data_IF_687213049121
#
_entry.id   IF_687213049121
#
_cell.length_a   1.000
_cell.length_b   1.000
_cell.length_c   1.000
_cell.angle_alpha   90.00
_cell.angle_beta   90.00
_cell.angle_gamma   90.00
#
_symmetry.space_group_name_H-M   'P 1'
#
loop_
_entity.id
_entity.type
_entity.pdbx_description
1 polymer ?
#
# COMPACT_ATOMS: atom_id res chain seq x y z
N UNK A 1 -21.29 -4.36 -14.75
CA UNK A 1 -20.04 -3.64 -15.33
C UNK A 1 -19.62 -2.84 -14.00
N UNK A 2 -20.28 -1.77 -13.39
CA UNK A 2 -19.87 -0.99 -12.32
C UNK A 2 -18.52 -1.97 -11.14
N UNK A 3 -18.57 -3.13 -10.89
CA UNK A 3 -17.77 -3.48 -10.19
C UNK A 3 -16.63 -3.74 -11.23
N UNK A 4 -16.94 -4.22 -12.22
CA UNK A 4 -15.93 -4.65 -13.38
C UNK A 4 -14.88 -3.05 -13.18
N UNK A 5 -15.45 -1.90 -13.28
CA UNK A 5 -14.99 -0.73 -13.63
C UNK A 5 -14.28 -0.09 -12.26
N UNK A 6 -14.98 -0.14 -11.29
CA UNK A 6 -14.25 -0.30 -9.79
C UNK A 6 -12.88 -0.93 -9.95
N UNK A 7 -12.75 -2.33 -9.67
CA UNK A 7 -11.58 -3.09 -9.70
C UNK A 7 -10.53 -2.28 -10.96
N UNK A 8 -10.99 -1.88 -11.87
CA UNK A 8 -9.83 -1.03 -12.97
C UNK A 8 -9.47 -0.19 -12.92
N UNK A 9 -10.12 0.65 -11.73
CA UNK A 9 -9.88 2.06 -10.97
C UNK A 9 -9.01 1.75 -9.92
N UNK A 10 -9.18 1.16 -9.52
CA UNK A 10 -8.16 0.75 -8.09
C UNK A 10 -7.26 -0.16 -8.38
N UNK A 11 -6.93 -0.69 -9.48
CA UNK A 11 -5.79 -1.86 -9.88
C UNK A 11 -4.90 -0.77 -10.44
N UNK A 12 -5.33 0.29 -11.34
CA UNK A 12 -4.47 1.05 -12.17
C UNK A 12 -4.10 2.31 -10.74
N UNK A 13 -4.59 2.56 -9.79
CA UNK A 13 -3.73 3.17 -8.80
C UNK A 13 -2.84 2.31 -8.14
N UNK A 14 -2.56 1.40 -8.07
CA UNK A 14 -1.28 0.92 -7.90
C UNK A 14 0.33 1.28 -8.63
N UNK A 15 0.43 0.78 -10.22
CA UNK A 15 1.22 1.24 -10.56
C UNK A 15 1.62 2.59 -10.57
N UNK A 16 0.13 3.48 -11.04
CA UNK A 16 0.36 5.18 -11.17
C UNK A 16 1.04 5.23 -9.94
N UNK A 17 0.37 4.46 -8.85
CA UNK A 17 0.99 5.48 -7.25
C UNK A 17 2.88 5.34 -7.32
N UNK A 18 3.21 3.75 -7.34
CA UNK A 18 4.67 3.35 -7.55
C UNK A 18 5.38 4.32 -8.70
N UNK A 19 4.49 4.47 -9.97
CA UNK A 19 5.43 5.35 -11.01
C UNK A 19 5.62 6.66 -10.53
N UNK A 20 4.57 7.54 -10.05
CA UNK A 20 4.81 8.87 -9.84
C UNK A 20 5.56 8.64 -8.43
N UNK A 21 6.14 8.25 -6.93
CA UNK A 21 7.23 7.62 -6.54
C UNK A 21 8.32 7.85 -6.80
N UNK A 22 8.62 7.16 -7.85
CA UNK A 22 10.09 6.86 -8.63
C UNK A 22 9.93 8.05 -9.62
N UNK A 23 9.25 8.54 -10.00
CA UNK A 23 9.36 9.94 -10.79
C UNK A 23 9.71 10.96 -9.93
N UNK A 24 8.90 11.10 -8.38
CA UNK A 24 9.15 12.30 -7.86
C UNK A 24 10.95 12.01 -7.66
N UNK A 25 11.27 10.60 -7.19
CA UNK A 25 12.31 10.54 -6.72
C UNK A 25 13.57 10.65 -7.50
N UNK A 26 13.12 10.44 -8.73
CA UNK A 26 14.05 10.88 -10.14
C UNK A 26 14.56 12.48 -9.98
N UNK A 27 13.27 13.39 -10.53
CA UNK A 27 12.85 14.30 -10.50
C UNK A 27 13.70 15.38 -9.46
N UNK A 28 12.73 14.92 -7.90
CA UNK A 28 13.18 15.97 -6.61
C UNK A 28 14.82 15.49 -6.27
N UNK A 29 15.54 16.77 -5.45
CA UNK A 29 16.49 16.43 -4.53
C UNK A 29 15.88 16.20 -3.32
N UNK A 30 16.94 15.13 -2.54
CA UNK A 30 15.87 14.73 -1.23
C UNK A 30 15.90 15.58 -0.37
N UNK A 31 16.16 17.14 -0.04
CA UNK A 31 15.60 17.68 0.91
C UNK A 31 14.03 18.37 -0.09
N UNK A 32 13.63 18.67 -1.24
CA UNK A 32 12.58 19.28 -1.34
C UNK A 32 12.13 17.75 -1.18
N UNK A 33 12.16 16.07 -1.34
CA UNK A 33 11.51 15.31 -1.76
C UNK A 33 10.84 14.96 -0.18
N UNK A 34 11.67 15.09 1.02
CA UNK A 34 10.91 15.14 1.97
C UNK A 34 10.20 15.93 2.62
N UNK A 35 9.84 17.28 2.39
CA UNK A 35 9.01 18.05 2.40
C UNK A 35 7.76 17.70 1.51
N UNK A 36 7.71 17.40 0.24
CA UNK A 36 6.92 16.87 -0.81
C UNK A 36 6.29 15.91 -0.23
N UNK A 37 6.49 14.88 0.02
CA UNK A 37 6.05 13.91 0.97
C UNK A 37 5.55 13.96 1.96
N UNK A 38 5.90 14.79 3.09
CA UNK A 38 5.25 14.94 4.20
C UNK A 38 4.12 16.17 4.07
N UNK A 39 3.96 17.06 2.71
CA UNK A 39 2.71 18.02 2.62
C UNK A 39 1.60 16.87 1.87
N UNK A 40 1.97 16.05 0.96
CA UNK A 40 1.38 15.02 0.20
C UNK A 40 0.36 14.18 1.21
N UNK A 41 1.50 13.41 2.04
CA UNK A 41 0.30 13.04 3.39
C UNK A 41 -0.51 13.77 3.99
N UNK A 42 -0.08 15.13 4.51
CA UNK A 42 -1.57 16.06 5.22
C UNK A 42 -2.38 16.63 4.06
N UNK A 43 -1.99 16.56 2.80
CA UNK A 43 -3.25 17.22 1.95
C UNK A 43 -3.99 15.66 2.15
N UNK A 44 -3.59 14.59 2.06
CA UNK A 44 -4.48 13.28 1.68
C UNK A 44 -4.70 13.04 3.39
N UNK A 45 -4.98 13.56 4.60
CA UNK A 45 -5.63 13.47 5.90
C UNK A 45 -6.28 14.56 5.41
N UNK A 46 -5.89 15.70 5.17
CA UNK A 46 -7.59 16.71 4.79
C UNK A 46 -8.00 16.20 3.74
N UNK A 47 -7.92 15.50 2.80
CA UNK A 47 -8.94 14.62 1.69
C UNK A 47 -9.76 14.24 2.60
N UNK A 48 -9.55 13.07 3.37
CA UNK A 48 -10.23 12.07 4.38
C UNK A 48 -11.25 13.26 5.26
N UNK A 49 -10.74 14.39 5.78
CA UNK A 49 -11.64 14.69 6.84
C UNK A 49 -13.13 15.70 5.89
N UNK A 50 -12.10 15.84 4.68
CA UNK A 50 -13.09 17.07 3.61
C UNK A 50 -14.24 16.17 3.26
N UNK A 51 -13.95 14.55 3.07
CA UNK A 51 -14.59 13.59 2.50
C UNK A 51 -15.94 13.32 3.61
N UNK A 52 -15.91 13.23 4.86
CA UNK A 52 -16.91 13.68 6.15
C UNK A 52 -18.41 14.53 5.81
N UNK A 53 -17.87 15.39 4.80
CA UNK A 53 -18.72 16.49 4.92
C UNK A 53 -19.35 16.77 3.42
N UNK A 54 -18.77 15.30 2.37
CA UNK A 54 -19.04 15.26 1.21
C UNK A 54 -20.99 14.22 1.04
N UNK A 55 -21.81 14.63 0.30
CA UNK A 55 -22.89 14.30 0.22
C UNK A 55 -22.82 13.29 -0.71
N UNK A 56 -23.43 11.97 -0.24
CA UNK A 56 -23.41 10.88 -0.86
C UNK A 56 -22.69 9.56 -1.23
N UNK A 57 -22.49 8.42 -0.69
CA UNK A 57 -21.67 7.14 -0.37
C UNK A 57 -20.58 7.01 -1.43
N UNK A 58 -20.95 7.29 -2.44
CA UNK A 58 -19.67 7.43 -3.81
C UNK A 58 -18.76 8.31 -3.47
N UNK A 59 -18.81 9.73 -3.15
CA UNK A 59 -18.11 11.10 -3.13
C UNK A 59 -17.12 10.30 -2.18
N UNK A 60 -18.16 10.32 -0.64
CA UNK A 60 -17.35 9.45 0.49
C UNK A 60 -16.02 8.83 0.41
N UNK A 61 -16.68 7.47 -0.26
CA UNK A 61 -15.87 6.85 -0.45
C UNK A 61 -14.66 6.87 -1.63
N UNK A 62 -14.83 7.46 -2.53
CA UNK A 62 -13.60 8.60 -3.32
C UNK A 62 -12.20 9.68 -2.49
N UNK A 63 -13.02 9.91 -1.56
CA UNK A 63 -12.24 11.27 -0.85
C UNK A 63 -11.50 10.32 0.01
N UNK A 64 -12.09 9.20 0.58
CA UNK A 64 -11.42 8.28 1.51
C UNK A 64 -10.01 7.59 0.86
N UNK A 65 -10.44 7.01 -0.56
CA UNK A 65 -9.48 6.64 -1.07
C UNK A 65 -8.53 7.11 -1.70
N UNK A 66 -8.58 8.54 -2.16
CA UNK A 66 -7.19 9.26 -2.65
C UNK A 66 -6.60 9.96 -1.42
N UNK A 67 -7.35 10.22 -0.13
CA UNK A 67 -7.13 10.63 1.34
C UNK A 67 -6.07 9.37 1.46
N UNK A 68 -6.57 8.23 1.41
CA UNK A 68 -5.94 7.10 1.67
C UNK A 68 -4.38 6.85 1.24
N UNK A 69 -4.23 6.79 -0.11
CA UNK A 69 -3.39 7.00 -1.17
C UNK A 69 -2.49 7.92 -0.92
N UNK A 70 -2.91 9.40 -0.97
CA UNK A 70 -1.71 10.27 -0.35
C UNK A 70 -1.28 10.22 0.68
N UNK A 71 -1.87 9.55 1.82
CA UNK A 71 -1.71 9.42 3.48
C UNK A 71 -0.47 8.08 3.48
N UNK A 72 -0.66 7.33 2.67
CA UNK A 72 -0.01 6.39 3.02
C UNK A 72 1.16 6.25 1.86
N UNK A 73 1.14 6.94 0.68
CA UNK A 73 2.47 6.93 -0.27
C UNK A 73 3.56 8.19 1.22
N UNK A 74 2.48 9.34 1.23
CA UNK A 74 3.63 10.64 1.68
C UNK A 74 4.19 9.91 3.19
N UNK A 75 3.33 9.64 3.96
CA UNK A 75 3.49 9.33 5.85
C UNK A 75 3.48 7.90 6.20
N UNK A 76 3.91 7.16 5.77
CA UNK A 76 3.80 5.44 5.64
C UNK A 76 5.29 5.17 4.89
N UNK A 77 5.01 5.27 3.15
CA UNK A 77 6.41 4.99 2.79
C UNK A 77 7.60 5.90 2.40
N UNK A 78 7.32 7.05 2.14
CA UNK A 78 8.64 8.30 1.94
C UNK A 78 8.93 8.62 3.33
N UNK A 79 8.11 8.92 4.60
CA UNK A 79 8.67 9.10 6.03
C UNK A 79 9.33 8.18 6.37
N UNK A 80 9.00 6.60 6.15
CA UNK A 80 9.88 5.61 6.58
C UNK A 80 11.00 5.68 5.66
N UNK A 81 11.09 6.04 4.54
CA UNK A 81 12.18 6.20 3.58
C UNK A 81 13.37 7.12 4.71
N UNK A 82 12.58 8.46 4.38
CA UNK A 82 13.44 9.17 5.25
C UNK A 82 13.96 8.54 6.51
N UNK A 83 13.38 8.20 7.72
CA UNK A 83 13.85 7.78 8.53
C UNK A 83 15.22 7.03 8.82
N UNK A 84 14.53 5.36 7.48
CA UNK A 84 15.31 4.90 7.51
C UNK A 84 17.13 5.02 7.11
N UNK A 85 16.76 6.23 5.94
CA UNK A 85 17.89 7.06 5.53
C UNK A 85 18.55 7.96 6.83
N UNK A 86 18.20 8.82 7.22
CA UNK A 86 18.52 8.96 8.52
C UNK A 86 18.75 8.50 9.58
N UNK A 87 18.29 7.17 10.31
CA UNK A 87 19.15 6.11 10.96
C UNK A 87 20.25 5.38 10.60
N UNK A 88 20.52 5.25 8.78
CA UNK A 88 21.52 4.27 8.37
C UNK A 88 20.75 2.51 8.44
N UNK A 89 19.16 2.36 8.45
CA UNK A 89 19.17 1.32 8.11
C UNK A 89 19.52 0.79 6.71
N UNK A 90 20.18 -0.44 6.94
CA UNK A 90 20.68 -0.97 5.85
C UNK A 90 19.39 -1.94 4.90
N UNK A 91 19.94 -1.59 3.54
CA UNK A 91 19.32 -2.39 2.45
C UNK A 91 19.30 -3.98 3.04
N UNK A 92 18.32 -4.85 2.82
CA UNK A 92 18.58 -6.02 2.49
C UNK A 92 19.04 -6.45 0.81
N UNK A 93 20.13 -7.43 1.32
CA UNK A 93 20.91 -7.52 0.10
C UNK A 93 21.23 -8.84 -0.16
N UNK A 94 20.62 -9.71 -2.23
CA UNK A 94 20.67 -11.08 -2.31
C UNK A 94 22.18 -11.39 -1.97
N UNK A 95 22.91 -10.92 -2.28
CA UNK A 95 24.52 -11.10 -1.33
C UNK A 95 25.27 -9.96 -1.53
N UNK A 96 26.73 -9.75 -0.70
CA UNK A 96 27.76 -8.81 -0.31
C UNK A 96 27.53 -8.94 0.84
N UNK A 97 28.31 -7.52 1.56
CA UNK A 97 28.46 -7.09 2.88
C UNK A 97 27.79 -5.48 2.38
N UNK A 98 27.39 -5.18 3.55
CA UNK A 98 26.70 -3.82 3.66
C UNK A 98 27.70 -3.07 5.02
N UNK A 99 28.64 -2.17 4.80
CA UNK A 99 29.22 -1.55 5.98
C UNK A 99 28.53 -0.47 5.66
N UNK A 100 28.70 0.49 6.84
CA UNK A 100 28.10 1.75 7.38
C UNK A 100 28.87 2.43 8.29
N UNK A 101 29.62 3.57 7.72
CA UNK A 101 30.37 4.47 8.81
C UNK A 101 29.47 5.60 8.95
N UNK A 102 29.41 5.81 10.54
CA UNK A 102 28.49 6.87 11.04
C UNK A 102 29.00 7.69 11.44
N UNK A 103 29.53 8.87 10.95
CA UNK A 103 30.23 10.42 11.81
C UNK A 103 29.34 11.38 12.63
N UNK A 104 29.53 11.11 13.78
CA UNK A 104 28.65 12.20 14.78
C UNK A 104 29.42 13.50 14.46
N UNK A 105 29.09 14.55 13.51
CA UNK A 105 28.84 15.74 14.06
C UNK A 105 28.26 17.07 14.32
N UNK A 106 29.19 17.46 15.85
CA UNK A 106 27.93 18.76 16.31
C UNK A 106 26.32 17.89 16.77
N UNK A 107 26.47 16.55 16.72
CA UNK A 107 24.74 16.35 17.36
C UNK A 107 24.18 15.99 16.42
N UNK A 108 24.76 15.57 14.88
CA UNK A 108 23.94 15.27 13.60
C UNK A 108 24.71 14.00 13.69
N UNK A 109 23.94 13.05 13.45
CA UNK A 109 24.72 11.91 12.46
C UNK A 109 24.76 12.01 10.91
N UNK A 110 25.96 11.38 10.53
CA UNK A 110 25.93 11.52 8.97
C UNK A 110 26.32 10.22 8.72
N UNK A 111 25.64 9.15 8.36
CA UNK A 111 25.68 7.33 7.75
C UNK A 111 26.46 8.02 6.67
N UNK A 112 27.09 6.67 6.22
CA UNK A 112 27.95 6.63 4.92
C UNK A 112 27.99 5.51 4.75
N UNK A 113 27.22 4.58 3.66
CA UNK A 113 27.19 3.65 3.25
C UNK A 113 28.49 2.58 2.22
N UNK A 114 28.73 1.49 2.43
CA UNK A 114 29.76 0.87 1.73
C UNK A 114 29.05 -0.21 1.61
N UNK A 115 28.84 -0.79 -0.04
CA UNK A 115 28.40 -2.45 -0.51
C UNK A 115 29.71 -2.66 -1.35
N UNK A 116 30.21 -4.05 -0.42
CA UNK A 116 31.23 -4.83 -1.05
C UNK A 116 32.49 -3.48 -0.91
N UNK A 117 32.90 -2.58 -0.75
CA UNK A 117 33.78 -1.67 -0.01
C UNK A 117 33.45 -0.40 -1.08
N UNK A 118 32.49 -0.63 -1.89
CA UNK A 118 32.63 1.19 -2.85
C UNK A 118 31.36 1.56 -2.29
N UNK A 119 32.12 2.96 -2.24
CA UNK A 119 31.28 3.57 -1.54
C UNK A 119 29.69 3.82 -2.46
N UNK A 120 28.91 3.71 -1.58
CA UNK A 120 27.03 4.06 -2.42
C UNK A 120 26.74 5.48 -1.79
N UNK A 121 26.47 6.41 -3.06
CA UNK A 121 25.89 7.93 -2.82
C UNK A 121 24.00 7.41 -2.79
N UNK A 122 23.92 6.69 -3.50
CA UNK A 122 22.02 6.57 -3.89
C UNK A 122 22.48 5.08 -3.79
N UNK A 123 21.14 4.37 -3.37
CA UNK A 123 20.29 2.96 -3.46
C UNK A 123 20.14 2.76 -4.65
N UNK A 124 19.74 3.69 -5.40
CA UNK A 124 19.55 3.57 -7.25
C UNK A 124 20.79 4.19 -7.93
N UNK A 125 21.76 3.41 -7.40
CA UNK A 125 22.81 2.96 -8.26
C UNK A 125 22.60 1.60 -9.44
N UNK A 126 22.16 1.57 -10.52
CA UNK A 126 22.31 0.54 -11.34
C UNK A 126 22.90 -0.99 -10.90
N UNK A 127 24.01 -0.97 -10.27
CA UNK A 127 24.87 -2.06 -9.72
C UNK A 127 24.31 -2.17 -8.17
N UNK A 128 23.61 -1.83 -7.36
CA UNK A 128 22.98 -2.13 -6.69
C UNK A 128 21.47 -1.68 -6.57
N UNK A 129 20.82 -1.55 -7.43
CA UNK A 129 19.23 -1.78 -7.79
C UNK A 129 19.24 -4.15 -8.31
N UNK A 130 20.22 -4.05 -9.10
CA UNK A 130 20.19 -5.84 -8.66
C UNK A 130 20.86 -6.64 -7.55
N UNK A 131 21.23 -5.72 -6.97
CA UNK A 131 21.97 -6.05 -5.76
C UNK A 131 20.55 -6.27 -4.26
N UNK A 132 20.05 -4.86 -4.55
CA UNK A 132 19.10 -5.11 -3.40
C UNK A 132 18.05 -5.62 -3.65
N UNK A 133 17.13 -6.48 -2.46
CA UNK A 133 16.28 -7.53 -2.38
C UNK A 133 15.08 -6.79 -1.86
N UNK A 134 15.12 -5.80 -0.64
CA UNK A 134 13.96 -4.91 0.22
C UNK A 134 14.43 -3.66 0.52
N UNK A 135 14.13 -2.66 0.11
CA UNK A 135 14.22 -1.14 0.65
C UNK A 135 14.27 -1.05 2.00
N UNK A 136 15.04 -0.28 2.59
CA UNK A 136 15.49 -0.44 4.05
C UNK A 136 14.03 0.20 4.67
N UNK A 137 13.08 1.06 4.24
CA UNK A 137 12.45 1.73 4.75
C UNK A 137 11.19 0.26 4.90
N UNK A 138 11.30 -0.54 4.13
CA UNK A 138 9.92 -1.59 4.69
C UNK A 138 10.44 -2.59 5.62
N UNK A 139 12.17 -2.47 5.81
CA UNK A 139 12.77 -3.18 7.22
C UNK A 139 11.81 -2.73 8.25
N UNK A 140 11.86 -1.74 8.48
CA UNK A 140 11.46 -0.60 9.20
C UNK A 140 9.97 -0.92 10.19
N UNK A 141 9.04 -1.40 8.52
CA UNK A 141 7.83 -1.66 8.86
C UNK A 141 7.40 -2.66 10.21
N UNK A 142 7.71 -3.78 9.64
CA UNK A 142 7.51 -4.59 11.25
C UNK A 142 7.81 -4.17 12.74
N UNK A 143 8.63 -3.09 13.01
CA UNK A 143 8.61 -2.61 14.19
C UNK A 143 7.45 -1.86 14.68
N UNK A 144 6.50 -1.80 13.95
CA UNK A 144 4.93 -1.31 13.99
C UNK A 144 4.32 -2.39 14.12
N UNK A 145 4.63 -3.10 14.38
CA UNK A 145 3.70 -4.92 14.47
C UNK A 145 3.05 -4.67 15.99
N UNK A 146 3.32 -3.86 16.90
CA UNK A 146 3.03 -3.51 18.00
C UNK A 146 1.48 -2.68 17.77
N UNK A 147 1.89 -1.20 16.89
CA UNK A 147 0.79 -0.91 16.87
C UNK A 147 -0.39 -1.52 16.02
N UNK A 148 0.04 -2.21 15.03
CA UNK A 148 -0.85 -3.02 14.48
C UNK A 148 -1.30 -3.68 14.99
N UNK A 149 -1.04 -4.20 15.95
CA UNK A 149 -1.85 -5.42 16.92
C UNK A 149 -2.98 -4.61 17.56
N UNK A 150 -2.38 -3.60 17.91
CA UNK A 150 -3.22 -2.74 18.99
C UNK A 150 -4.12 -2.17 18.07
N UNK A 151 -4.07 -1.82 17.24
CA UNK A 151 -5.49 -1.38 16.42
C UNK A 151 -6.18 -2.37 15.71
N UNK A 152 -5.80 -3.62 15.46
CA UNK A 152 -6.77 -4.87 15.22
C UNK A 152 -7.46 -4.78 16.24
N UNK A 153 -7.10 -5.16 17.63
CA UNK A 153 -7.76 -5.31 18.73
C UNK A 153 -9.19 -4.55 18.77
N UNK A 154 -8.86 -3.23 18.43
CA UNK A 154 -9.56 -2.28 18.54
C UNK A 154 -10.92 -2.71 17.84
N UNK A 155 -10.34 -2.59 15.80
CA UNK A 155 -11.34 -3.32 14.86
C UNK A 155 -12.12 -4.85 15.27
N UNK A 156 -11.66 -5.16 15.83
CA UNK A 156 -12.00 -6.93 16.07
C UNK A 156 -13.25 -6.72 17.13
N UNK A 157 -12.78 -6.23 17.95
CA UNK A 157 -13.19 -6.49 19.60
C UNK A 157 -14.64 -5.02 19.57
N UNK A 158 -14.19 -3.83 18.95
CA UNK A 158 -14.85 -3.19 19.64
C UNK A 158 -15.96 -2.30 18.24
N UNK A 159 -15.49 -2.36 17.04
CA UNK A 159 -16.41 -2.59 15.64
C UNK A 159 -16.91 -2.86 15.31
N UNK A 160 -17.96 -2.80 14.75
CA UNK A 160 -18.01 -3.60 13.52
C UNK A 160 -18.12 -2.70 12.09
N UNK A 161 -17.45 -3.28 11.07
CA UNK A 161 -16.59 -2.45 10.00
C UNK A 161 -17.58 -3.28 8.71
N UNK A 162 -17.27 -2.31 7.76
CA UNK A 162 -17.70 -3.22 6.24
C UNK A 162 -16.82 -4.06 5.62
N UNK A 163 -15.52 -4.27 6.34
CA UNK A 163 -14.92 -5.04 5.96
C UNK A 163 -15.21 -6.34 6.34
N UNK A 164 -15.47 -7.72 5.41
CA UNK A 164 -15.97 -8.94 5.15
C UNK A 164 -15.04 -9.97 6.19
N UNK A 165 -13.84 -9.82 5.85
CA UNK A 165 -12.46 -10.00 6.56
C UNK A 165 -12.32 -10.08 8.13
N UNK A 166 -12.70 -8.53 8.60
CA UNK A 166 -12.73 -8.55 10.23
C UNK A 166 -13.82 -9.21 10.55
N UNK A 167 -14.87 -8.72 9.28
CA UNK A 167 -16.80 -9.58 10.29
C UNK A 167 -16.07 -11.21 9.88
N UNK A 168 -15.63 -11.77 9.38
CA UNK A 168 -15.24 -13.54 9.41
C UNK A 168 -14.58 -13.46 10.40
N UNK A 169 -13.20 -13.09 11.01
CA UNK A 169 -12.50 -13.01 12.14
C UNK A 169 -13.60 -12.88 13.36
N UNK A 170 -14.62 -11.99 13.57
CA UNK A 170 -15.32 -12.23 14.36
C UNK A 170 -16.10 -13.58 14.76
N UNK A 171 -17.01 -13.49 13.44
CA UNK A 171 -17.87 -14.70 13.36
C UNK A 171 -17.35 -15.80 13.39
N UNK A 172 -15.78 -16.27 13.27
CA UNK A 172 -15.56 -17.83 13.24
C UNK A 172 -14.66 -18.06 14.65
N UNK A 173 -13.45 -16.95 14.83
CA UNK A 173 -13.24 -17.13 15.94
C UNK A 173 -13.50 -16.83 17.03
N UNK A 174 -14.64 -16.02 17.78
CA UNK A 174 -15.13 -15.75 18.17
C UNK A 174 -16.69 -15.63 18.89
N UNK A 175 -17.55 -16.53 17.97
CA UNK A 175 -18.71 -16.89 17.85
C UNK A 175 -19.66 -17.43 18.82
N UNK A 176 -18.42 -18.77 20.21
CA UNK A 176 -19.59 -18.58 20.99
C UNK A 176 -19.63 -17.29 22.37
N UNK A 177 -18.64 -16.31 22.35
CA UNK A 177 -18.94 -15.10 23.45
C UNK A 177 -19.42 -13.90 22.52
N UNK A 178 -19.99 -13.45 21.49
CA UNK A 178 -20.71 -12.73 20.70
C UNK A 178 -21.67 -12.06 21.64
N UNK A 179 -22.42 -12.54 22.82
CA UNK A 179 -23.24 -11.76 23.84
C UNK A 179 -22.17 -10.95 24.92
N UNK A 180 -20.87 -11.02 24.56
CA UNK A 180 -19.57 -10.01 25.43
C UNK A 180 -18.77 -9.03 24.50
N UNK A 181 -19.55 -9.41 23.57
CA UNK A 181 -18.36 -7.90 22.92
C UNK A 181 -19.58 -6.87 22.50
N UNK A 182 -19.28 -5.94 22.53
CA UNK A 182 -20.20 -4.70 22.34
C UNK A 182 -19.71 -3.96 20.98
N UNK A 183 -20.30 -4.11 20.17
CA UNK A 183 -20.11 -3.53 18.81
C UNK A 183 -20.94 -2.35 18.70
N UNK A 184 -19.94 -1.09 18.66
CA UNK A 184 -20.52 -0.05 18.00
C UNK A 184 -20.51 0.38 16.58
N UNK A 185 -21.13 0.05 15.69
CA UNK A 185 -20.87 0.50 14.35
C UNK A 185 -20.28 2.08 14.27
N UNK A 186 -18.93 2.16 13.39
CA UNK A 186 -18.14 3.53 13.63
C UNK A 186 -19.23 4.17 12.62
N UNK A 187 -19.33 5.18 13.14
CA UNK A 187 -20.60 6.67 13.01
C UNK A 187 -20.38 6.68 11.43
N UNK A 188 -21.48 7.18 11.20
CA UNK A 188 -21.69 7.09 9.94
C UNK A 188 -20.66 7.93 8.28
N UNK A 189 -19.68 8.06 8.34
CA UNK A 189 -18.71 8.92 7.60
C UNK A 189 -17.93 7.69 6.80
N UNK A 190 -18.54 7.36 5.90
CA UNK A 190 -18.18 6.46 4.91
C UNK A 190 -16.98 6.62 4.51
N UNK A 191 -16.15 8.01 4.25
CA UNK A 191 -14.92 8.83 4.09
C UNK A 191 -13.71 7.68 5.03
N UNK A 192 -14.13 7.92 6.15
CA UNK A 192 -13.32 7.53 7.34
C UNK A 192 -12.60 6.13 7.29
N UNK A 193 -14.14 5.61 7.11
CA UNK A 193 -14.17 4.22 7.48
C UNK A 193 -13.12 3.64 5.82
N UNK A 194 -13.63 4.54 4.93
CA UNK A 194 -12.86 3.72 3.72
C UNK A 194 -11.35 4.16 3.66
N UNK A 195 -11.22 5.06 4.43
CA UNK A 195 -9.64 5.95 4.86
C UNK A 195 -8.77 4.97 5.48
N UNK A 196 -9.55 4.48 7.06
CA UNK A 196 -8.84 3.36 7.86
C UNK A 196 -8.92 2.06 7.60
N UNK A 197 -9.77 1.68 6.59
CA UNK A 197 -9.94 0.57 6.19
C UNK A 197 -8.88 -0.08 4.73
N UNK A 198 -8.51 0.89 4.25
CA UNK A 198 -7.38 1.23 3.23
C UNK A 198 -6.04 1.12 4.07
N UNK A 199 -5.71 1.44 4.81
CA UNK A 199 -4.53 2.13 5.40
C UNK A 199 -4.22 0.46 6.40
N UNK A 200 -5.67 0.39 7.57
CA UNK A 200 -4.92 -1.21 8.05
C UNK A 200 -4.64 -2.81 7.50
N UNK A 201 -5.73 -2.50 6.08
CA UNK A 201 -5.31 -3.91 5.22
C UNK A 201 -4.36 -3.93 4.40
N UNK A 202 -4.03 -2.30 4.02
CA UNK A 202 -2.20 -2.27 3.27
C UNK A 202 -1.66 -2.60 4.23
N UNK A 203 -1.83 -2.21 5.78
CA UNK A 203 -0.28 -2.40 6.92
C UNK A 203 -0.12 -3.83 6.87
N UNK A 204 -1.41 -4.53 7.08
CA UNK A 204 -1.50 -5.99 7.39
C UNK A 204 -1.23 -6.84 6.33
N UNK A 205 -1.36 -6.47 5.25
CA UNK A 205 -0.50 -6.98 3.58
C UNK A 205 0.91 -6.46 4.01
N UNK A 206 0.93 -5.35 4.26
CA UNK A 206 2.44 -5.47 3.93
C UNK A 206 3.24 -6.11 5.26
N UNK A 207 2.69 -6.27 6.65
CA UNK A 207 3.15 -6.81 7.69
C UNK A 207 3.76 -7.97 7.53
N UNK A 208 2.43 -8.64 6.13
CA UNK A 208 2.51 -10.37 6.21
C UNK A 208 3.49 -10.50 5.40
N UNK A 209 3.96 -10.08 4.05
CA UNK A 209 4.77 -9.75 3.25
C UNK A 209 6.37 -9.62 3.97
N UNK A 210 6.61 -8.65 4.71
CA UNK A 210 7.52 -8.70 5.63
C UNK A 210 8.06 -9.72 6.64
N UNK A 211 7.11 -10.02 7.13
CA UNK A 211 7.59 -12.12 8.30
C UNK A 211 7.92 -12.42 6.93
N UNK A 212 7.31 -12.72 6.01
CA UNK A 212 7.00 -13.91 5.07
C UNK A 212 8.62 -13.96 4.28
N UNK A 213 9.14 -12.66 4.13
CA UNK A 213 10.21 -12.40 3.10
C UNK A 213 11.56 -11.68 4.72
N UNK A 214 11.42 -11.89 5.78
CA UNK A 214 12.45 -11.89 7.05
C UNK A 214 13.57 -12.78 6.85
N UNK A 215 14.83 -13.50 6.75
CA UNK A 215 14.83 -15.07 6.43
C UNK A 215 15.34 -14.94 8.22
N UNK A 216 15.01 -14.15 8.94
CA UNK A 216 15.15 -14.98 10.45
C UNK A 216 13.80 -15.54 11.03
N UNK A 217 12.27 -15.39 10.14
CA UNK A 217 11.62 -16.01 10.22
C UNK A 217 10.83 -17.07 9.30
N UNK A 218 10.80 -16.57 8.21
CA UNK A 218 10.36 -17.73 6.98
C UNK A 218 11.48 -17.88 5.49
N UNK A 219 11.54 -16.49 5.42
CA UNK A 219 12.46 -16.46 4.35
C UNK A 219 12.32 -16.62 2.77
N UNK A 220 12.84 -15.89 1.67
CA UNK A 220 11.91 -15.67 0.32
C UNK A 220 11.20 -16.67 -0.39
N UNK A 221 12.28 -17.73 -0.34
CA UNK A 221 12.04 -19.18 -0.85
C UNK A 221 11.04 -19.99 0.01
N UNK A 222 10.62 -19.50 1.05
CA UNK A 222 10.26 -20.61 1.72
C UNK A 222 9.14 -21.20 1.22
N UNK A 223 7.81 -22.62 1.56
CA UNK A 223 7.86 -23.00 1.10
C UNK A 223 5.66 -22.49 1.57
N UNK A 224 5.65 -22.20 2.79
CA UNK A 224 4.98 -20.48 3.05
C UNK A 224 4.75 -20.08 2.74
N UNK A 225 5.55 -18.60 2.57
CA UNK A 225 5.63 -17.96 1.67
C UNK A 225 4.63 -17.97 0.34
N UNK A 226 4.95 -19.16 -0.80
CA UNK A 226 3.98 -19.84 -1.98
C UNK A 226 2.84 -19.78 -1.36
N UNK A 227 2.64 -20.67 -0.61
CA UNK A 227 1.54 -21.43 0.12
C UNK A 227 0.37 -19.90 0.44
N UNK A 228 0.74 -18.72 0.80
CA UNK A 228 0.32 -17.57 0.96
C UNK A 228 0.09 -16.89 0.04
N UNK A 229 1.39 -16.77 -1.36
CA UNK A 229 0.71 -15.88 -2.31
C UNK A 229 -0.76 -16.95 -2.78
N UNK A 230 -0.69 -18.07 -3.18
CA UNK A 230 -1.35 -19.00 -3.70
C UNK A 230 -2.98 -19.32 -2.51
N UNK A 231 -2.99 -18.95 -1.81
CA UNK A 231 -4.14 -18.61 -1.01
C UNK A 231 -4.42 -17.34 -1.47
N UNK A 232 -4.14 -16.22 -1.65
CA UNK A 232 -4.20 -14.58 -2.04
C UNK A 232 -4.53 -15.08 -3.42
N UNK A 233 -3.96 -15.62 -4.44
CA UNK A 233 -4.40 -15.52 -5.32
C UNK A 233 -5.55 -16.40 -6.19
N UNK A 234 -5.92 -17.52 -5.38
CA UNK A 234 -7.20 -18.62 -5.01
C UNK A 234 -8.58 -17.43 -4.53
N UNK A 235 -8.23 -16.52 -3.38
CA UNK A 235 -9.07 -15.50 -2.35
C UNK A 235 -9.31 -14.76 -3.53
N UNK A 236 -8.33 -14.41 -4.12
CA UNK A 236 -8.57 -12.94 -5.25
C UNK A 236 -9.67 -13.60 -6.27
N UNK A 237 -9.33 -14.44 -6.92
CA UNK A 237 -10.45 -15.04 -7.83
C UNK A 237 -12.06 -15.07 -7.01
N UNK A 238 -12.25 -15.91 -6.27
CA UNK A 238 -13.34 -16.03 -5.60
C UNK A 238 -13.54 -14.14 -5.31
N UNK A 239 -12.94 -13.28 -4.73
CA UNK A 239 -13.44 -12.02 -4.64
C UNK A 239 -13.79 -11.22 -5.51
N UNK A 240 -13.03 -11.51 -6.56
CA UNK A 240 -13.16 -10.69 -8.14
C UNK A 240 -14.56 -11.58 -8.42
N UNK A 241 -14.79 -12.54 -8.11
CA UNK A 241 -16.13 -12.95 -8.89
C UNK A 241 -17.27 -12.63 -7.53
N UNK A 242 -16.93 -11.90 -6.67
CA UNK A 242 -18.04 -11.85 -6.21
C UNK A 242 -18.12 -9.89 -6.32
N UNK A 243 -17.08 -9.13 -6.45
CA UNK A 243 -17.02 -7.54 -6.72
C UNK A 243 -17.82 -7.61 -8.15
N UNK A 244 -17.58 -8.75 -9.12
CA UNK A 244 -18.58 -8.43 -10.42
C UNK A 244 -19.84 -8.50 -10.08
N UNK A 245 -20.68 -9.26 -9.44
CA UNK A 245 -21.76 -9.13 -8.84
C UNK A 245 -22.28 -7.65 -8.09
N UNK A 246 -21.39 -7.11 -7.59
CA UNK A 246 -22.16 -5.64 -6.58
C UNK A 246 -22.76 -4.72 -7.70
N UNK A 247 -23.93 -4.20 -7.23
CA UNK A 247 -24.29 -3.29 -8.40
C UNK A 247 -24.10 -1.48 -7.52
N UNK A 248 -23.48 -1.18 -6.21
CA UNK A 248 -23.51 -0.18 -5.68
C UNK A 248 -22.58 0.32 -6.04
N UNK A 249 -21.87 2.05 -5.85
CA UNK A 249 -20.48 2.32 -6.78
C UNK A 249 -19.90 2.18 -5.13
N UNK A 250 -20.13 2.79 -4.71
CA UNK A 250 -19.16 3.19 -2.95
C UNK A 250 -19.08 1.69 -2.46
N UNK A 251 -20.12 0.78 -2.28
CA UNK A 251 -19.58 -0.37 -1.77
C UNK A 251 -18.83 -0.99 -2.92
N UNK A 252 -18.92 -1.03 -4.24
CA UNK A 252 -18.32 -1.87 -5.11
C UNK A 252 -16.77 -1.16 -5.21
N UNK A 253 -16.51 0.02 -5.28
CA UNK A 253 -14.65 0.77 -4.66
C UNK A 253 -14.50 0.19 -3.62
N UNK A 254 -15.10 0.08 -2.26
CA UNK A 254 -14.29 -0.57 -0.58
C UNK A 254 -14.63 -1.73 -1.01
N UNK A 255 -14.89 -2.77 -1.79
CA UNK A 255 -14.97 -4.07 -2.30
C UNK A 255 -13.62 -4.20 -3.08
N UNK A 256 -13.38 -3.21 -4.15
CA UNK A 256 -12.72 -3.58 -5.22
C UNK A 256 -10.81 -3.12 -4.28
N UNK A 257 -10.60 -1.75 -3.43
CA UNK A 257 -9.41 -1.87 -2.85
C UNK A 257 -9.58 -3.19 -2.23
N UNK A 258 -9.93 -3.93 -1.42
CA UNK A 258 -9.83 -4.73 -0.41
C UNK A 258 -9.18 -6.32 -2.02
N UNK A 259 -9.98 -6.19 -2.36
CA UNK A 259 -9.93 -7.55 -3.65
C UNK A 259 -8.71 -7.22 -4.37
N UNK A 260 -8.04 -6.02 -5.00
CA UNK A 260 -6.84 -5.58 -5.54
C UNK A 260 -5.31 -5.60 -4.71
N UNK A 261 -5.75 -5.48 -3.41
CA UNK A 261 -4.60 -5.71 -2.12
C UNK A 261 -3.86 -7.29 -2.43
N UNK A 262 -5.66 -8.06 -2.35
CA UNK A 262 -5.37 -9.21 -1.76
C UNK A 262 -4.53 -9.83 -3.01
N UNK A 263 -5.00 -9.68 -4.43
CA UNK A 263 -4.49 -10.06 -6.04
C UNK A 263 -2.78 -9.46 -6.19
N UNK A 264 -2.62 -8.34 -5.61
CA UNK A 264 -1.11 -7.68 -5.66
C UNK A 264 -0.07 -8.28 -4.46
N UNK A 265 -0.43 -9.00 -3.62
CA UNK A 265 0.36 -10.13 -2.91
C UNK A 265 0.90 -11.12 -4.21
N UNK A 266 0.02 -11.89 -4.83
CA UNK A 266 0.93 -12.79 -5.17
C UNK A 266 1.81 -12.10 -6.46
N UNK A 267 1.53 -11.08 -6.84
CA UNK A 267 2.30 -10.88 -7.89
C UNK A 267 3.87 -9.93 -7.44
N UNK A 268 3.53 -9.20 -6.15
CA UNK A 268 4.65 -9.18 -5.19
C UNK A 268 5.18 -10.45 -4.76
N UNK A 269 5.14 -11.30 -4.55
CA UNK A 269 5.90 -12.44 -4.17
C UNK A 269 6.67 -13.47 -5.64
N UNK A 270 5.97 -13.51 -6.68
CA UNK A 270 6.91 -13.62 -7.76
C UNK A 270 7.65 -12.76 -8.34
N UNK A 271 7.35 -11.59 -7.89
CA UNK A 271 8.48 -10.36 -8.80
C UNK A 271 9.80 -10.42 -7.81
N UNK A 272 9.68 -10.63 -6.14
CA UNK A 272 10.28 -10.90 -5.42
C UNK A 272 11.14 -12.49 -6.07
N UNK A 273 10.96 -13.34 -6.40
CA UNK A 273 11.07 -14.53 -7.01
C UNK A 273 12.14 -13.94 -8.25
N UNK A 274 11.82 -12.99 -9.26
CA UNK A 274 12.27 -12.83 -10.08
C UNK A 274 11.83 -13.49 -11.70
N UNK A 275 10.01 -13.67 -11.45
CA UNK A 275 9.65 -14.46 -12.50
C UNK A 275 9.42 -13.59 -13.44
N UNK A 276 8.86 -12.74 -13.28
CA UNK A 276 8.46 -11.66 -14.29
C UNK A 276 9.09 -10.14 -14.16
N UNK A 277 9.30 -9.43 -14.87
CA UNK A 277 10.20 -7.75 -14.46
C UNK A 277 8.84 -7.31 -14.45
N UNK A 278 8.93 -6.38 -13.09
CA UNK A 278 7.52 -5.38 -12.75
C UNK A 278 7.78 -4.18 -13.19
N UNK A 279 6.69 -4.08 -14.60
CA UNK A 279 6.57 -2.66 -14.96
C UNK A 279 6.48 -1.85 -14.41
N UNK A 280 5.51 -1.46 -13.17
CA UNK A 280 6.06 0.15 -12.53
C UNK A 280 7.28 -0.14 -11.49
N UNK A 281 8.17 -1.18 -11.44
CA UNK A 281 9.42 -0.64 -10.83
C UNK A 281 10.35 0.04 -11.58
N UNK A 282 10.22 -0.12 -13.12
CA UNK A 282 10.99 0.56 -13.79
C UNK A 282 10.52 1.11 -14.85
N UNK A 283 9.40 2.61 -14.45
CA UNK A 283 8.67 3.22 -15.62
C UNK A 283 9.22 3.96 -16.52
N UNK A 284 10.60 4.08 -16.58
CA UNK A 284 11.78 4.93 -17.20
C UNK A 284 12.09 3.71 -18.56
N UNK A 285 11.92 2.83 -18.12
CA UNK A 285 12.12 1.60 -19.14
C UNK A 285 10.98 1.33 -20.18
N UNK A 286 9.97 1.30 -19.18
CA UNK A 286 8.32 0.91 -19.74
C UNK A 286 7.17 1.81 -19.78
N UNK A 287 8.01 3.39 -20.72
CA UNK A 287 6.98 4.15 -20.51
C UNK A 287 6.06 3.91 -21.52
N UNK A 288 5.72 2.81 -22.48
CA UNK A 288 4.97 2.55 -23.18
C UNK A 288 3.78 2.14 -22.62
N UNK A 289 3.95 0.91 -22.14
CA UNK A 289 3.19 0.75 -20.82
C UNK A 289 2.55 1.44 -19.20
N UNK A 290 3.43 2.55 -19.14
CA UNK A 290 2.83 3.18 -17.55
C UNK A 290 2.01 4.41 -18.89
N UNK A 291 2.95 4.73 -20.05
CA UNK A 291 1.37 6.06 -20.52
C UNK A 291 0.40 5.65 -20.75
N UNK A 292 -0.02 3.85 -21.48
CA UNK A 292 -1.15 3.31 -21.74
C UNK A 292 -1.93 3.05 -20.32
N UNK A 293 -1.18 2.82 -19.12
CA UNK A 293 -2.26 2.14 -18.02
C UNK A 293 -2.31 4.17 -17.54
N UNK A 294 -2.01 5.19 -17.39
CA UNK A 294 -2.59 6.81 -17.46
C UNK A 294 -3.57 7.07 -18.51
N UNK A 295 -3.56 6.47 -19.23
CA UNK A 295 -4.44 7.11 -20.55
C UNK A 295 -5.40 6.31 -20.65
N UNK A 296 -5.37 5.01 -19.74
CA UNK A 296 -6.66 4.28 -19.66
C UNK A 296 -7.27 4.20 -18.35
N UNK A 297 -6.35 4.78 -17.80
CA UNK A 297 -7.33 5.44 -16.26
C UNK A 297 -7.98 6.58 -16.61
N UNK A 298 -7.47 7.91 -17.15
CA UNK A 298 -7.68 8.81 -17.49
C UNK A 298 -8.99 8.96 -18.53
N UNK A 299 -9.09 8.27 -19.67
CA UNK A 299 -10.29 7.83 -20.13
C UNK A 299 -11.55 6.90 -19.41
N UNK A 300 -11.18 5.87 -18.75
CA UNK A 300 -12.44 5.71 -17.39
C UNK A 300 -13.03 6.22 -16.26
N UNK A 301 -12.08 7.48 -16.61
CA UNK A 301 -12.04 8.68 -15.11
C UNK A 301 -13.58 9.74 -16.13
N UNK A 302 -12.91 9.75 -17.06
CA UNK A 302 -13.58 10.35 -18.01
C UNK A 302 -14.71 10.48 -18.41
N UNK A 303 -15.22 9.18 -18.84
CA UNK A 303 -16.48 8.51 -18.97
C UNK A 303 -17.20 8.38 -18.33
N UNK A 304 -16.44 8.08 -16.75
CA UNK A 304 -17.37 8.04 -15.99
C UNK A 304 -18.15 9.28 -15.63
N UNK A 305 -17.11 10.57 -15.66
CA UNK A 305 -17.34 12.03 -15.35
C UNK A 305 -18.59 12.75 -16.07
N UNK A 306 -18.40 12.17 -17.60
CA UNK A 306 -19.40 12.73 -18.28
C UNK A 306 -20.90 11.35 -18.46
N UNK A 307 -20.53 10.26 -17.97
CA UNK A 307 -21.60 9.50 -17.82
C UNK A 307 -22.46 9.92 -16.61
N UNK A 308 -22.12 11.05 -15.59
CA UNK A 308 -22.66 11.29 -14.33
C UNK A 308 -23.02 12.20 -14.64
N UNK A 309 -22.20 13.51 -15.71
CA UNK A 309 -23.55 14.80 -16.14
C UNK A 309 -24.13 14.31 -16.88
N UNK A 310 -24.21 13.53 -17.55
CA UNK A 310 -25.49 13.21 -19.04
C UNK A 310 -26.43 12.62 -18.54
N UNK A 311 -26.92 12.22 -17.21
CA UNK A 311 -27.48 11.69 -15.92
C UNK A 311 -28.65 12.50 -15.29
N UNK A 312 -27.46 13.79 -15.11
CA UNK A 312 -27.93 14.98 -14.52
C UNK A 312 -28.52 16.09 -15.01
N UNK A 313 -28.40 16.02 -16.75
CA UNK A 313 -28.86 16.99 -17.73
C UNK A 313 -30.03 15.71 -18.15
#
# INVERSE_FOLDING_TARGET
>A
MKGILSFFLVLFLMPLGHGMMILMEHYLPPTPLHFAAFAMGFVGLLMAVRGVFAEGDTRQTIFGLIGALLFWTGWVEFLLLYYAQRFGAHPELAHGVVSTTTTYVEGVSSTVMHINGKLVHDLREPWVKDLVLTRPEYLIMPSSFGFWAMFMLIYVFSIRSGCDFLNWIQKHLFSRNKNKMVFRPMTRHVSIVTFMEFNLIMWSCYLLLMFCYDPVFLGDHHPVSLAIGLGCAVGGVYMLRRLVRIREWGRALRFAIATVIVIWTPVEILGRMNVFNEIWVDPLHHIVEMSLILLSFVALSAALVINWWRKRN
#
